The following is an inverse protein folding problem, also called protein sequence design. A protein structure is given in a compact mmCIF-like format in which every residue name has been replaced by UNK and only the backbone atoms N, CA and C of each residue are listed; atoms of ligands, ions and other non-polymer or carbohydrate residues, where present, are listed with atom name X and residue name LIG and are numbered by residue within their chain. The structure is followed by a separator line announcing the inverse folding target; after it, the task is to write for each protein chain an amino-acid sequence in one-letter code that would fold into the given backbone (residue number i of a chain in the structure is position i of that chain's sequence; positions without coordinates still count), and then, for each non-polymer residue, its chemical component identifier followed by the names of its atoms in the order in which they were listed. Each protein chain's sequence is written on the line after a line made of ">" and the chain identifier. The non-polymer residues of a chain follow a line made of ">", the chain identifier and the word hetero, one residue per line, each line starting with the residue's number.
data_IF_261521038780
#
_entry.id   IF_261521038780
#
_cell.length_a   1.000
_cell.length_b   1.000
_cell.length_c   1.000
_cell.angle_alpha   90.00
_cell.angle_beta   90.00
_cell.angle_gamma   90.00
#
_symmetry.space_group_name_H-M   'P 1'
#
loop_
_entity.id
_entity.type
_entity.pdbx_description
1 polymer ?
#
# COMPACT_ATOMS: atom_id res chain seq x y z
N UNK A 1 -4.84 -11.78 -10.45
CA UNK A 1 -4.42 -13.13 -9.79
C UNK A 1 -3.44 -12.16 -8.73
N UNK A 2 -4.16 -12.02 -7.84
CA UNK A 2 -3.79 -10.98 -6.44
C UNK A 2 -1.89 -11.11 -5.99
N UNK A 3 -1.09 -10.76 -6.79
CA UNK A 3 0.17 -11.23 -5.94
C UNK A 3 0.05 -9.85 -4.74
N UNK A 4 -0.61 -10.07 -3.67
CA UNK A 4 -0.51 -10.36 -2.21
C UNK A 4 0.86 -9.76 -1.64
N UNK A 5 1.79 -8.33 -2.37
CA UNK A 5 3.04 -8.49 -1.48
C UNK A 5 3.13 -7.94 -0.15
N UNK A 6 2.50 -8.51 0.36
CA UNK A 6 2.66 -8.70 1.82
C UNK A 6 4.16 -8.42 2.02
N UNK A 7 4.57 -8.06 3.35
CA UNK A 7 5.86 -8.00 3.51
C UNK A 7 6.31 -9.99 3.41
N UNK A 8 7.85 -10.22 2.86
CA UNK A 8 8.10 -11.37 2.18
C UNK A 8 8.61 -12.10 3.85
N UNK A 9 8.25 -13.61 3.71
CA UNK A 9 8.12 -14.03 4.99
C UNK A 9 9.12 -13.87 5.79
N UNK A 10 10.64 -14.12 4.65
CA UNK A 10 11.85 -13.60 5.23
C UNK A 10 12.35 -12.42 6.00
N UNK A 11 11.19 -11.31 5.95
CA UNK A 11 11.72 -10.32 6.61
C UNK A 11 10.95 -10.60 8.29
N UNK A 12 9.78 -11.35 8.15
CA UNK A 12 8.96 -12.04 9.73
C UNK A 12 9.90 -12.32 10.36
N UNK A 13 10.70 -13.38 9.92
CA UNK A 13 11.30 -14.48 10.37
C UNK A 13 12.69 -13.53 11.07
N UNK A 14 13.64 -12.91 10.04
CA UNK A 14 14.47 -12.22 10.51
C UNK A 14 13.66 -11.25 12.23
N UNK A 15 12.97 -10.55 11.64
CA UNK A 15 12.45 -9.18 13.16
C UNK A 15 12.08 -10.18 14.24
N UNK A 16 11.46 -11.49 14.11
CA UNK A 16 10.76 -12.41 15.10
C UNK A 16 12.87 -13.18 16.26
N UNK A 17 13.51 -13.28 14.94
CA UNK A 17 14.62 -13.78 15.57
C UNK A 17 15.48 -12.70 16.31
N UNK A 18 16.05 -11.81 15.32
CA UNK A 18 16.39 -10.52 16.22
C UNK A 18 15.97 -9.90 17.79
N UNK A 19 14.56 -9.72 16.91
CA UNK A 19 13.77 -9.51 18.65
C UNK A 19 13.88 -10.58 19.75
N UNK A 20 13.85 -12.01 19.72
CA UNK A 20 13.88 -13.21 20.55
C UNK A 20 15.15 -12.68 21.32
N UNK A 21 16.49 -12.57 20.10
CA UNK A 21 17.32 -12.80 20.42
C UNK A 21 17.97 -12.06 21.77
N UNK A 22 17.65 -10.26 21.04
CA UNK A 22 17.72 -9.15 22.04
C UNK A 22 17.06 -9.40 23.36
N UNK A 23 16.38 -9.76 23.29
CA UNK A 23 15.26 -9.98 24.55
C UNK A 23 16.00 -11.17 25.80
N UNK A 24 16.18 -11.97 24.86
CA UNK A 24 16.93 -13.19 25.88
C UNK A 24 18.42 -12.89 26.29
N UNK A 25 19.04 -11.88 25.38
CA UNK A 25 20.19 -11.52 25.88
C UNK A 25 20.57 -10.10 26.84
N UNK A 26 19.39 -9.42 26.57
CA UNK A 26 18.80 -8.30 27.68
C UNK A 26 18.26 -9.11 29.23
N UNK A 27 17.38 -9.73 28.97
CA UNK A 27 17.02 -10.01 30.07
C UNK A 27 17.63 -11.34 31.24
N UNK A 28 18.56 -12.29 30.20
CA UNK A 28 19.79 -12.74 31.05
C UNK A 28 20.78 -12.18 31.81
N UNK A 29 21.21 -10.82 30.78
CA UNK A 29 21.81 -10.18 31.65
C UNK A 29 21.58 -9.44 32.60
N UNK A 30 20.25 -9.29 32.49
CA UNK A 30 19.22 -8.38 33.59
C UNK A 30 19.39 -9.07 35.14
N UNK A 31 18.86 -10.55 34.96
CA UNK A 31 18.78 -11.51 35.79
C UNK A 31 20.21 -12.20 36.37
N UNK A 32 21.05 -12.41 35.71
CA UNK A 32 22.85 -13.16 35.55
C UNK A 32 21.86 -14.93 35.46
N UNK A 33 20.54 -14.77 34.70
CA UNK A 33 20.64 -16.07 34.36
C UNK A 33 19.76 -16.62 33.37
N UNK A 34 20.73 -16.43 32.10
CA UNK A 34 20.56 -16.82 30.79
C UNK A 34 19.50 -18.03 30.29
N UNK A 35 19.36 -18.84 31.41
CA UNK A 35 18.73 -20.45 31.13
C UNK A 35 17.19 -19.47 31.80
N UNK A 36 16.27 -19.04 32.22
CA UNK A 36 15.63 -18.14 33.25
C UNK A 36 15.11 -17.84 31.94
N UNK A 37 15.86 -16.76 31.54
CA UNK A 37 15.47 -15.73 30.62
C UNK A 37 14.91 -16.37 28.94
N UNK A 38 15.76 -17.73 28.35
CA UNK A 38 15.68 -18.27 27.58
C UNK A 38 14.38 -18.73 27.68
N UNK A 39 13.95 -19.44 29.27
CA UNK A 39 12.61 -20.31 28.95
C UNK A 39 11.56 -18.98 29.03
N UNK A 40 11.27 -18.27 29.67
CA UNK A 40 10.29 -16.76 29.44
C UNK A 40 10.34 -16.37 28.77
N UNK A 41 11.16 -15.91 27.86
CA UNK A 41 11.14 -15.47 26.41
C UNK A 41 10.25 -16.78 25.61
N UNK A 42 10.66 -18.05 24.89
CA UNK A 42 9.87 -19.11 24.73
C UNK A 42 8.68 -18.62 25.19
N UNK A 43 7.82 -18.65 26.11
CA UNK A 43 6.82 -18.69 26.33
C UNK A 43 6.22 -17.15 26.07
N UNK A 44 6.76 -16.11 26.10
CA UNK A 44 6.23 -14.86 25.71
C UNK A 44 6.33 -14.50 24.35
N UNK A 45 7.22 -14.88 23.87
CA UNK A 45 7.12 -14.66 22.23
C UNK A 45 6.19 -15.50 21.61
N UNK A 46 6.21 -16.73 21.77
CA UNK A 46 4.88 -17.37 21.53
C UNK A 46 3.43 -16.85 21.34
N UNK A 47 2.84 -16.21 22.82
CA UNK A 47 2.25 -15.46 22.31
C UNK A 47 2.19 -14.06 22.27
N UNK A 48 2.81 -13.68 21.99
CA UNK A 48 3.03 -12.21 21.53
C UNK A 48 2.83 -12.13 19.83
N UNK A 49 3.77 -13.33 19.11
CA UNK A 49 3.84 -13.73 17.71
C UNK A 49 2.31 -13.69 17.41
N UNK A 50 1.58 -14.87 18.04
CA UNK A 50 0.53 -15.21 18.20
C UNK A 50 -0.85 -13.76 17.83
N UNK A 51 -0.94 -12.95 19.01
CA UNK A 51 -1.46 -11.63 19.42
C UNK A 51 -1.18 -10.46 17.90
N UNK A 52 0.11 -10.84 17.97
CA UNK A 52 0.46 -9.59 16.74
C UNK A 52 -0.37 -10.48 15.43
N UNK A 53 0.26 -11.48 15.15
CA UNK A 53 -0.29 -12.06 13.72
C UNK A 53 -2.51 -12.23 13.61
N UNK A 54 -2.92 -12.29 15.11
CA UNK A 54 -4.13 -12.48 15.19
C UNK A 54 -4.55 -10.51 15.12
N UNK A 55 -3.71 -9.68 15.35
CA UNK A 55 -4.07 -8.41 15.14
C UNK A 55 -4.21 -7.82 13.56
N UNK A 56 -2.99 -8.53 12.72
CA UNK A 56 -2.68 -7.73 11.49
C UNK A 56 -3.51 -8.50 10.96
N UNK A 57 -4.19 -10.03 10.73
CA UNK A 57 -4.83 -10.94 9.42
C UNK A 57 -6.04 -10.47 9.95
N UNK A 58 -6.41 -10.63 11.19
CA UNK A 58 -8.11 -10.70 11.55
C UNK A 58 -8.61 -9.50 12.22
N UNK A 59 -7.91 -8.69 13.06
CA UNK A 59 -8.29 -7.77 13.77
C UNK A 59 -8.73 -6.37 13.09
N UNK A 60 -7.39 -6.25 12.02
CA UNK A 60 -7.34 -5.30 11.55
C UNK A 60 -8.35 -5.00 10.05
N UNK A 61 -8.78 -6.20 9.33
CA UNK A 61 -9.10 -6.47 7.86
C UNK A 61 -10.62 -6.66 8.24
N UNK A 62 -11.19 -6.87 8.98
CA UNK A 62 -12.73 -7.19 9.91
C UNK A 62 -13.01 -5.97 10.48
N UNK A 63 -12.18 -5.62 11.45
CA UNK A 63 -12.96 -4.34 11.99
C UNK A 63 -12.29 -2.79 11.91
N UNK A 64 -11.11 -3.08 11.74
CA UNK A 64 -10.05 -1.43 11.27
C UNK A 64 -10.43 -1.15 9.69
N UNK A 65 -10.46 -1.59 9.09
CA UNK A 65 -10.67 -1.17 7.80
C UNK A 65 -11.83 -0.93 7.54
N UNK A 66 -12.87 -1.74 7.97
CA UNK A 66 -14.18 -1.75 7.78
C UNK A 66 -14.93 -0.77 8.59
N UNK A 67 -14.02 0.21 9.50
CA UNK A 67 -14.14 1.39 10.21
C UNK A 67 -15.29 0.89 11.82
N UNK A 68 -15.46 -0.34 11.74
CA UNK A 68 -16.03 -1.21 13.31
C UNK A 68 -15.02 -0.46 14.48
N UNK A 69 -14.52 0.76 14.63
CA UNK A 69 -13.88 0.94 15.58
C UNK A 69 -13.61 0.58 17.27
N UNK A 70 -15.20 0.40 17.71
CA UNK A 70 -15.59 0.06 18.68
C UNK A 70 -15.52 -0.97 19.03
N UNK A 71 -15.67 -2.09 17.99
CA UNK A 71 -15.35 -3.97 17.67
C UNK A 71 -13.68 -4.13 17.78
N UNK A 72 -13.47 -3.11 17.05
CA UNK A 72 -12.24 -3.50 17.48
C UNK A 72 -11.41 -3.44 18.65
N UNK A 73 -11.50 -2.07 18.78
CA UNK A 73 -10.90 -1.74 20.72
C UNK A 73 -11.34 -2.46 21.71
N UNK A 74 -12.56 -3.21 21.75
CA UNK A 74 -13.16 -4.13 22.71
C UNK A 74 -12.35 -5.36 22.30
N UNK A 75 -12.28 -6.17 21.10
CA UNK A 75 -11.61 -7.02 21.07
C UNK A 75 -10.19 -7.40 21.09
N UNK A 76 -9.21 -5.99 21.26
CA UNK A 76 -8.06 -5.79 21.60
C UNK A 76 -8.11 -5.71 23.16
N UNK A 77 -8.92 -5.32 23.83
CA UNK A 77 -8.65 -4.57 25.04
C UNK A 77 -9.10 -6.42 25.89
N UNK A 78 -10.33 -7.06 25.29
CA UNK A 78 -10.29 -8.77 25.47
C UNK A 78 -9.19 -9.89 25.37
N UNK A 79 -8.37 -9.48 23.96
CA UNK A 79 -7.13 -10.12 23.49
C UNK A 79 -6.06 -9.83 24.65
N UNK A 80 -5.43 -8.84 25.24
CA UNK A 80 -4.63 -8.14 25.90
C UNK A 80 -4.86 -9.10 27.58
N UNK A 81 -6.31 -8.47 27.75
CA UNK A 81 -6.36 -9.28 29.12
C UNK A 81 -6.41 -10.76 28.89
N UNK A 82 -6.73 -11.34 28.41
CA UNK A 82 -6.61 -12.83 27.78
C UNK A 82 -5.13 -13.26 27.62
N UNK A 83 -4.45 -12.52 26.87
CA UNK A 83 -2.64 -12.40 26.75
C UNK A 83 -2.18 -12.53 28.09
N UNK A 84 -2.59 -11.44 28.74
CA UNK A 84 -1.82 -11.62 30.25
C UNK A 84 -2.09 -12.83 31.32
N UNK A 85 -3.53 -12.85 31.20
CA UNK A 85 -3.47 -14.20 31.84
C UNK A 85 -3.43 -15.63 31.23
N UNK A 86 -2.51 -15.63 29.95
CA UNK A 86 -2.05 -16.97 29.49
C UNK A 86 -0.87 -16.55 30.05
N UNK A 87 0.09 -15.44 29.76
CA UNK A 87 1.40 -15.21 29.67
C UNK A 87 1.60 -15.49 31.32
N UNK A 88 1.17 -15.03 32.66
CA UNK A 88 1.33 -15.09 33.33
C UNK A 88 1.09 -16.71 34.36
N UNK A 89 0.02 -17.10 33.95
CA UNK A 89 -0.36 -18.35 34.47
C UNK A 89 0.89 -19.24 33.94
N UNK A 90 1.02 -19.43 32.17
CA UNK A 90 1.94 -19.98 31.97
C UNK A 90 3.53 -19.61 32.51
N UNK A 91 4.12 -18.61 32.69
CA UNK A 91 5.14 -18.49 33.37
C UNK A 91 5.45 -18.88 34.71
N UNK A 92 4.23 -18.61 35.70
CA UNK A 92 4.22 -19.63 36.73
C UNK A 92 3.72 -20.97 36.91
N UNK A 93 3.56 -21.99 35.63
CA UNK A 93 3.35 -23.38 35.97
C UNK A 93 4.44 -24.07 35.04
N UNK A 94 5.53 -23.09 34.14
CA UNK A 94 6.50 -23.41 33.23
C UNK A 94 7.90 -23.19 33.36
N UNK A 95 8.28 -21.35 34.45
CA UNK A 95 9.07 -21.37 34.34
C UNK A 95 9.68 -20.62 35.75
N UNK A 96 8.83 -19.91 36.51
CA UNK A 96 9.06 -19.86 37.72
C UNK A 96 7.86 -19.33 38.70
N UNK A 97 7.60 -19.38 39.90
CA UNK A 97 6.89 -19.16 40.81
C UNK A 97 7.26 -17.84 41.35
N UNK A 98 8.72 -17.36 40.75
CA UNK A 98 8.74 -15.69 41.25
C UNK A 98 8.68 -15.07 40.23
N UNK A 99 7.27 -14.19 40.49
CA UNK A 99 6.65 -13.56 39.60
C UNK A 99 6.80 -12.25 38.54
N UNK A 100 7.88 -11.38 40.42
CA UNK A 100 8.48 -10.45 39.60
C UNK A 100 9.49 -10.30 40.65
N UNK A 101 10.44 -10.49 40.10
CA UNK A 101 11.74 -10.67 40.85
C UNK A 101 12.78 -9.49 40.48
N UNK A 102 12.14 -8.34 39.75
CA UNK A 102 12.39 -7.09 39.29
C UNK A 102 11.93 -5.94 39.97
N UNK A 103 11.19 -6.84 40.99
CA UNK A 103 10.48 -5.69 42.28
C UNK A 103 11.17 -5.73 43.59
N UNK A 104 11.38 -4.53 43.83
CA UNK A 104 12.29 -4.31 45.19
C UNK A 104 10.65 -5.08 46.07
N UNK A 105 10.98 -6.16 46.52
CA UNK A 105 10.15 -7.35 47.42
C UNK A 105 9.16 -7.73 46.76
N UNK A 106 8.76 -8.67 47.62
CA UNK A 106 7.81 -9.28 46.95
C UNK A 106 6.62 -9.23 46.50
N UNK A 107 6.14 -8.85 45.12
CA UNK A 107 5.25 -8.42 44.78
C UNK A 107 4.32 -9.66 44.34
N UNK A 108 3.08 -9.96 44.87
CA UNK A 108 2.40 -10.95 44.45
C UNK A 108 1.71 -10.65 42.81
N UNK A 109 1.64 -12.00 42.44
CA UNK A 109 1.14 -12.13 40.68
C UNK A 109 0.43 -11.55 41.28
N UNK A 110 -0.85 -10.57 39.75
CA UNK A 110 -1.93 -9.82 39.42
C UNK A 110 -2.36 -8.79 40.40
N UNK A 111 -0.90 -8.03 40.96
CA UNK A 111 -1.21 -6.99 41.54
C UNK A 111 -1.67 -5.68 40.60
N UNK A 112 -1.89 -4.52 40.83
CA UNK A 112 -2.20 -3.26 39.49
C UNK A 112 -1.32 -2.77 38.68
N UNK A 113 -0.24 -2.80 39.30
CA UNK A 113 1.11 -2.37 39.01
C UNK A 113 1.78 -3.29 38.13
N UNK A 114 1.46 -4.71 38.52
CA UNK A 114 2.45 -5.99 37.71
C UNK A 114 1.54 -5.50 36.31
N UNK A 115 -0.08 -5.95 36.43
CA UNK A 115 -0.39 -6.09 35.18
C UNK A 115 -0.71 -4.78 34.36
N UNK A 116 -0.45 -3.80 34.81
CA UNK A 116 0.18 -2.62 34.11
C UNK A 116 1.51 -2.81 33.02
N UNK A 117 2.62 -3.03 33.96
CA UNK A 117 3.71 -3.49 33.30
C UNK A 117 3.96 -3.86 32.17
N UNK A 118 3.21 -5.44 32.18
CA UNK A 118 2.82 -6.40 31.81
C UNK A 118 2.08 -6.29 30.22
N UNK A 119 1.02 -5.19 30.53
CA UNK A 119 -0.03 -5.20 29.54
C UNK A 119 0.73 -3.91 28.74
N UNK A 120 1.77 -3.30 28.86
CA UNK A 120 2.39 -1.79 28.53
C UNK A 120 3.14 -2.40 27.49
N UNK A 121 4.29 -3.15 28.03
CA UNK A 121 5.49 -3.85 27.32
C UNK A 121 4.94 -4.73 26.19
N UNK A 122 3.55 -5.74 26.68
CA UNK A 122 2.54 -6.27 25.07
C UNK A 122 2.00 -5.02 24.16
N UNK A 123 1.76 -3.59 24.69
CA UNK A 123 1.21 -2.94 23.97
C UNK A 123 1.96 -2.13 22.86
N UNK A 124 2.93 -1.97 23.26
CA UNK A 124 4.29 -1.57 22.54
C UNK A 124 4.89 -2.26 21.47
N UNK A 125 4.87 -3.75 21.44
CA UNK A 125 5.16 -4.57 20.66
C UNK A 125 3.94 -4.73 19.83
N UNK A 126 3.24 -5.06 20.12
CA UNK A 126 1.76 -5.01 19.16
C UNK A 126 1.78 -3.66 18.58
N UNK A 127 2.00 -2.12 18.75
CA UNK A 127 1.97 -0.68 18.57
C UNK A 127 3.04 -0.60 16.83
N UNK A 128 4.51 -1.41 17.71
CA UNK A 128 5.17 -1.45 16.52
C UNK A 128 5.16 -2.41 15.51
N UNK A 129 4.71 -3.26 15.82
CA UNK A 129 4.43 -4.76 14.59
C UNK A 129 3.33 -3.60 13.86
N UNK A 130 2.26 -3.58 14.18
CA UNK A 130 1.15 -3.01 13.73
C UNK A 130 1.72 -1.59 12.75
N UNK A 131 2.30 -0.57 13.42
CA UNK A 131 2.77 0.41 12.77
C UNK A 131 3.35 0.38 11.46
N UNK A 132 4.67 -0.50 11.48
CA UNK A 132 5.44 -0.73 10.01
C UNK A 132 4.06 -2.01 9.56
N UNK A 133 3.72 -2.73 9.47
CA UNK A 133 2.95 -3.22 8.87
C UNK A 133 2.01 -2.29 7.98
N UNK A 134 0.95 -1.43 8.79
CA UNK A 134 0.25 -0.28 8.22
C UNK A 134 1.28 0.56 6.88
N UNK A 135 2.52 1.31 7.40
CA UNK A 135 3.27 1.59 6.80
C UNK A 135 3.86 1.37 5.69
N UNK A 136 3.93 -0.15 5.51
CA UNK A 136 4.59 -0.81 4.28
C UNK A 136 3.24 -1.42 3.26
N UNK A 137 2.04 -1.52 3.84
CA UNK A 137 0.67 -1.65 3.02
C UNK A 137 0.32 -0.35 2.79
N UNK A 138 0.63 0.27 3.15
CA UNK A 138 0.14 1.99 2.76
C UNK A 138 1.17 2.29 1.79
N UNK A 139 3.12 2.28 1.75
CA UNK A 139 3.64 2.46 0.81
C UNK A 139 3.26 1.36 -0.64
N UNK A 140 2.86 0.29 -0.52
CA UNK A 140 2.82 -0.78 -1.83
C UNK A 140 1.35 0.04 -2.26
N UNK A 141 0.54 0.85 -1.70
CA UNK A 141 -1.04 0.92 -2.26
C UNK A 141 -0.74 2.15 -3.07
N UNK A 142 0.33 3.28 -1.94
CA UNK A 142 0.38 4.35 -2.83
C UNK A 142 1.42 3.81 -3.92
N UNK A 143 2.49 3.36 -4.44
CA UNK A 143 2.70 2.65 -5.43
C UNK A 143 1.73 2.33 -6.88
N UNK A 144 1.12 1.67 -5.86
CA UNK A 144 0.63 0.73 -7.20
C UNK A 144 -0.67 2.29 -7.25
N UNK A 145 -1.24 2.77 -6.96
CA UNK A 145 -2.16 4.07 -7.51
C UNK A 145 -1.71 4.80 -8.34
N UNK A 146 0.28 5.42 -7.81
CA UNK A 146 0.90 6.02 -8.78
C UNK A 146 0.81 5.20 -10.27
N UNK A 147 1.21 3.75 -10.25
CA UNK A 147 1.17 3.36 -11.29
C UNK A 147 0.21 2.92 -12.55
N UNK A 148 -0.90 2.85 -11.65
CA UNK A 148 -2.52 3.18 -12.21
C UNK A 148 -2.74 3.89 -12.77
N UNK A 149 -2.47 5.18 -12.07
CA UNK A 149 -2.21 6.74 -12.11
C UNK A 149 -1.63 7.23 -13.35
N UNK A 150 -0.06 6.19 -13.75
CA UNK A 150 0.87 6.83 -15.16
C UNK A 150 0.01 5.91 -16.23
N UNK A 151 0.32 4.81 -16.57
CA UNK A 151 -1.44 3.95 -17.05
C UNK A 151 -2.36 4.33 -17.48
N UNK A 152 -3.05 5.35 -17.01
CA UNK A 152 -4.14 5.56 -16.97
C UNK A 152 -3.81 7.37 -18.46
N UNK A 153 -3.01 7.95 -17.64
CA UNK A 153 -2.54 9.05 -18.42
C UNK A 153 -1.88 8.41 -19.66
N UNK A 154 -1.32 7.65 -19.73
CA UNK A 154 -0.40 7.38 -21.25
C UNK A 154 -1.62 6.37 -22.29
N UNK A 155 -2.96 5.85 -21.57
CA UNK A 155 -3.44 5.85 -21.90
C UNK A 155 -4.59 7.19 -22.56
N UNK A 156 -4.80 7.42 -22.18
CA UNK A 156 -5.90 9.60 -22.03
C UNK A 156 -4.51 9.49 -23.88
N UNK A 157 -3.65 9.99 -22.99
CA UNK A 157 -2.69 10.61 -24.41
C UNK A 157 -2.61 9.69 -25.76
N UNK A 158 -2.58 8.22 -25.81
CA UNK A 158 -2.68 7.65 -26.26
C UNK A 158 -4.16 7.50 -27.34
N UNK A 159 -4.69 7.70 -26.46
CA UNK A 159 -6.51 8.00 -27.20
C UNK A 159 -6.16 9.07 -27.79
N UNK A 160 -6.11 10.44 -27.45
CA UNK A 160 -5.76 11.76 -27.90
C UNK A 160 -4.71 11.82 -28.97
N UNK A 161 -3.57 10.83 -29.22
CA UNK A 161 -2.80 11.07 -30.07
C UNK A 161 -3.14 9.84 -31.72
N UNK A 162 -4.02 9.33 -30.96
CA UNK A 162 -4.79 8.24 -31.91
C UNK A 162 -6.26 9.06 -32.71
N UNK A 163 -6.75 10.14 -32.28
CA UNK A 163 -7.28 11.13 -32.83
C UNK A 163 -7.05 12.14 -33.98
N UNK A 164 -5.55 12.35 -34.27
CA UNK A 164 -4.99 12.81 -35.00
C UNK A 164 -4.55 11.75 -36.04
N UNK A 165 -4.92 10.93 -36.74
CA UNK A 165 -4.51 10.29 -37.62
C UNK A 165 -3.34 10.07 -38.31
N UNK A 166 -2.45 10.09 -37.86
CA UNK A 166 -0.85 10.79 -38.13
C UNK A 166 -0.48 9.90 -39.48
N UNK A 167 -0.66 8.97 -39.64
CA UNK A 167 -0.44 8.63 -41.34
C UNK A 167 -1.48 9.91 -42.43
N UNK A 168 -2.50 9.68 -41.88
CA UNK A 168 -3.20 11.00 -42.66
C UNK A 168 -2.49 12.40 -42.78
N UNK A 169 -2.00 12.52 -41.66
CA UNK A 169 -1.18 13.47 -42.01
C UNK A 169 -0.13 14.03 -42.77
N UNK A 170 0.74 12.60 -42.15
CA UNK A 170 2.11 12.39 -43.16
C UNK A 170 1.98 12.39 -44.91
N UNK A 171 0.72 11.42 -45.16
CA UNK A 171 0.33 11.35 -46.33
C UNK A 171 0.24 12.93 -46.91
N UNK A 172 -0.45 13.78 -46.76
CA UNK A 172 -1.22 15.10 -47.01
C UNK A 172 -0.18 15.98 -47.36
N UNK A 173 1.13 15.60 -46.48
CA UNK A 173 2.45 16.71 -46.11
C UNK A 173 3.40 16.02 -47.33
N UNK A 174 3.15 14.81 -47.67
CA UNK A 174 3.73 14.01 -48.39
C UNK A 174 3.64 14.17 -50.50
N UNK A 175 1.82 14.60 -50.62
CA UNK A 175 1.12 15.03 -51.49
C UNK A 175 1.63 16.38 -51.84
N UNK A 176 1.55 17.34 -50.58
CA UNK A 176 2.13 19.08 -50.85
C UNK A 176 2.87 19.04 -51.21
N UNK A 177 4.57 18.00 -50.81
CA UNK A 177 5.41 18.31 -51.06
C UNK A 177 5.51 17.84 -53.02
N UNK A 178 5.14 17.02 -53.06
CA UNK A 178 5.16 16.51 -54.17
C UNK A 178 4.38 17.60 -55.62
N UNK A 179 3.05 18.75 -54.99
CA UNK A 179 2.42 19.32 -55.69
C UNK A 179 3.45 20.45 -55.81
N UNK A 180 4.28 20.92 -54.47
CA UNK A 180 5.06 21.95 -54.71
C UNK A 180 6.22 21.89 -55.78
N UNK A 181 6.82 20.28 -55.56
CA UNK A 181 7.84 20.36 -56.48
C UNK A 181 7.53 20.29 -57.99
N UNK A 182 6.24 20.39 -58.54
CA UNK A 182 5.80 20.24 -59.27
C UNK A 182 5.32 21.80 -59.67
N UNK A 183 5.63 22.83 -59.16
CA UNK A 183 4.93 24.05 -59.14
C UNK A 183 3.74 24.38 -59.09
N UNK A 184 2.54 22.72 -58.98
CA UNK A 184 1.30 22.94 -59.22
C UNK A 184 0.37 23.98 -58.78
N UNK A 185 -0.32 24.62 -58.88
CA UNK A 185 -1.50 25.49 -58.64
C UNK A 185 -2.36 25.17 -57.49
N UNK A 186 -2.60 23.73 -57.11
CA UNK A 186 -3.47 23.50 -56.42
C UNK A 186 -2.69 23.24 -54.84
N UNK A 187 -1.54 23.44 -54.98
CA UNK A 187 -0.54 23.39 -53.43
C UNK A 187 -1.09 23.86 -52.43
N UNK A 188 -1.46 25.40 -52.74
CA UNK A 188 -1.84 26.46 -52.19
C UNK A 188 -3.30 26.44 -51.42
N UNK A 189 -4.25 25.63 -52.03
CA UNK A 189 -5.54 24.70 -51.82
C UNK A 189 -5.29 23.56 -51.22
N UNK A 190 -4.67 22.68 -51.34
CA UNK A 190 -4.03 21.58 -50.24
C UNK A 190 -3.94 22.25 -48.79
N UNK A 191 -2.69 23.61 -48.98
CA UNK A 191 -2.32 23.79 -47.73
C UNK A 191 -3.27 24.36 -46.54
N UNK A 192 -4.08 25.44 -47.34
CA UNK A 192 -5.40 25.53 -46.72
C UNK A 192 -6.36 24.56 -46.28
N UNK A 193 -6.58 23.25 -46.62
CA UNK A 193 -7.84 22.32 -46.45
C UNK A 193 -6.81 21.36 -45.41
N UNK A 194 -5.63 21.43 -45.68
CA UNK A 194 -4.93 20.79 -44.17
C UNK A 194 -5.19 21.79 -43.05
N UNK A 195 -5.12 22.91 -43.12
CA UNK A 195 -5.21 23.85 -42.10
C UNK A 195 -6.43 23.85 -41.38
N UNK A 196 -7.16 23.84 -42.34
CA UNK A 196 -8.81 23.65 -41.93
C UNK A 196 -9.05 22.09 -40.79
N UNK A 197 -8.43 21.49 -41.47
CA UNK A 197 -8.99 19.82 -40.61
C UNK A 197 -7.54 19.91 -39.79
N UNK A 198 -6.52 20.47 -39.61
CA UNK A 198 -5.80 20.33 -38.10
C UNK A 198 -6.39 21.62 -36.93
N UNK A 199 -7.00 22.57 -37.06
CA UNK A 199 -7.92 23.41 -36.95
C UNK A 199 -8.83 22.65 -36.23
N UNK A 200 -9.68 21.95 -36.67
CA UNK A 200 -10.80 20.88 -36.57
C UNK A 200 -10.33 20.22 -35.50
N UNK A 201 -9.31 19.69 -35.61
CA UNK A 201 -8.92 18.04 -34.60
C UNK A 201 -8.06 18.87 -33.41
N UNK A 202 -7.87 20.02 -33.57
CA UNK A 202 -7.24 20.69 -31.92
C UNK A 202 -7.82 20.97 -31.15
N UNK A 203 -9.31 21.67 -32.05
CA UNK A 203 -10.01 23.08 -31.02
C UNK A 203 -11.26 21.97 -30.89
N UNK A 204 -11.90 21.75 -32.27
CA UNK A 204 -13.32 21.01 -32.10
C UNK A 204 -13.56 20.25 -31.95
N UNK A 205 -12.55 18.93 -31.79
CA UNK A 205 -13.32 17.56 -31.20
C UNK A 205 -13.05 17.92 -29.98
N UNK A 206 -12.63 19.14 -29.04
CA UNK A 206 -12.76 19.17 -27.72
C UNK A 206 -13.98 18.89 -27.54
N UNK A 207 -14.82 20.07 -27.99
CA UNK A 207 -16.52 20.48 -27.79
C UNK A 207 -17.41 19.09 -27.61
N UNK A 208 -18.47 18.85 -26.73
CA UNK A 208 -19.01 17.80 -26.91
C UNK A 208 -20.64 17.78 -27.93
N UNK A 209 -20.31 19.13 -28.51
CA UNK A 209 -21.38 19.55 -29.30
C UNK A 209 -20.72 20.31 -30.71
N UNK A 210 -21.16 20.20 -31.96
CA UNK A 210 -20.67 20.79 -32.86
C UNK A 210 -21.81 21.20 -33.69
N UNK A 211 -21.70 22.47 -34.65
CA UNK A 211 -22.79 22.41 -36.19
C UNK A 211 -22.49 21.55 -36.55
N UNK A 212 -23.41 20.87 -37.08
CA UNK A 212 -23.34 19.85 -38.49
C UNK A 212 -23.02 20.47 -39.63
N UNK A 213 -22.25 21.55 -40.07
CA UNK A 213 -22.62 22.44 -41.19
C UNK A 213 -20.86 22.02 -41.19
N UNK A 214 -20.35 22.53 -39.68
CA UNK A 214 -18.81 22.36 -39.71
C UNK A 214 -18.06 21.12 -39.99
N UNK A 215 -18.90 19.94 -39.21
CA UNK A 215 -18.70 18.74 -39.57
C UNK A 215 -18.80 17.84 -40.86
N UNK A 216 -19.59 18.49 -41.68
CA UNK A 216 -19.53 18.45 -43.29
C UNK A 216 -19.04 19.03 -43.95
N UNK A 217 -18.12 20.48 -43.60
CA UNK A 217 -17.36 20.82 -44.26
C UNK A 217 -15.84 20.23 -44.15
N UNK A 218 -15.68 19.52 -42.94
CA UNK A 218 -14.39 18.81 -42.47
C UNK A 218 -14.55 17.97 -43.39
N UNK A 219 -15.70 16.93 -43.44
CA UNK A 219 -15.67 15.91 -44.24
C UNK A 219 -15.37 15.89 -46.04
N UNK A 220 -15.59 17.33 -46.10
CA UNK A 220 -15.61 17.37 -47.58
C UNK A 220 -14.09 18.24 -47.89
N UNK A 221 -13.75 18.70 -46.64
CA UNK A 221 -11.79 19.16 -47.05
C UNK A 221 -11.69 18.10 -46.89
N UNK A 222 -11.46 16.91 -45.95
CA UNK A 222 -11.11 15.30 -46.63
C UNK A 222 -11.24 14.69 -47.45
N UNK A 223 -12.35 15.13 -48.22
CA UNK A 223 -12.05 14.13 -49.35
C UNK A 223 -11.43 14.59 -50.63
N UNK A 224 -11.14 16.19 -50.69
CA UNK A 224 -11.13 16.84 -51.66
C UNK A 224 -9.16 17.02 -51.70
N UNK A 225 -8.72 16.45 -50.61
CA UNK A 225 -7.51 15.89 -50.55
C UNK A 225 -6.72 14.55 -51.02
#
# INVERSE_FOLDING_TARGET
>A
MHDNRTIKRKYHIIFWISYFTFNVIRWGSYFDDYWYSLKSNLVEFFLHILLVYANIYFFIPFFLVPKKYSKYVCLILISLFANYLARTGLNYLLVTKNMWPEAEGVKDPFTFNHVIAVTLGELYVLALATAIKLTVDWINQKTRIDKLKKEHLEGELNFLKAQIQPHFFFNTLNNLYSLTLEKSKKASDVVLKLSDIMQYVIYDIKDPEISLLNEINYIQNYIDL
#
